data_IF_401864275698
#
_entry.id   IF_401864275698
#
_cell.length_a   1.000
_cell.length_b   1.000
_cell.length_c   1.000
_cell.angle_alpha   90.00
_cell.angle_beta   90.00
_cell.angle_gamma   90.00
#
_symmetry.space_group_name_H-M   'P 1'
#
loop_
_entity.id
_entity.type
_entity.pdbx_description
1 polymer ?
#
# COMPACT_ATOMS: atom_id res chain seq x y z
N UNK A 1 5.43 8.29 -1.17
CA UNK A 1 4.92 8.73 -1.73
C UNK A 1 3.85 7.87 -2.14
N UNK A 2 2.43 7.29 -1.93
CA UNK A 2 1.63 6.30 -2.39
C UNK A 2 0.87 6.97 -3.39
N UNK A 3 0.13 5.79 -4.42
CA UNK A 3 -1.20 6.25 -4.86
C UNK A 3 -2.10 4.56 -5.08
N UNK A 4 -3.16 4.73 -4.68
CA UNK A 4 -4.03 3.58 -5.25
C UNK A 4 -4.84 3.78 -6.13
N UNK A 5 -4.77 2.97 -6.81
CA UNK A 5 -5.54 2.93 -8.36
C UNK A 5 -6.73 1.76 -8.19
N UNK A 6 -7.86 1.83 -8.53
CA UNK A 6 -8.76 0.71 -8.45
C UNK A 6 -8.61 0.14 -9.98
N UNK A 7 -8.62 -0.99 -10.07
CA UNK A 7 -8.44 -2.35 -11.39
C UNK A 7 -9.70 -2.11 -12.19
N UNK A 8 -11.20 -1.69 -11.49
CA UNK A 8 -12.13 -1.57 -11.87
C UNK A 8 -12.54 -0.58 -13.11
N UNK A 9 -12.65 0.41 -12.06
CA UNK A 9 -13.20 1.89 -13.03
C UNK A 9 -11.52 2.23 -13.25
N UNK A 10 -10.50 2.10 -13.44
CA UNK A 10 -9.15 2.56 -13.25
C UNK A 10 -9.31 4.28 -12.96
N UNK A 11 -9.21 4.03 -12.07
CA UNK A 11 -9.11 5.83 -11.48
C UNK A 11 -8.40 6.05 -10.10
N UNK A 12 -7.60 6.67 -9.84
CA UNK A 12 -7.05 7.37 -7.83
C UNK A 12 -8.07 7.22 -7.23
N UNK A 13 -8.41 5.99 -6.63
CA UNK A 13 -9.23 5.89 -5.18
C UNK A 13 -8.67 6.99 -4.03
N UNK A 14 -7.29 6.91 -3.58
CA UNK A 14 -6.60 7.31 -2.39
C UNK A 14 -5.35 7.56 -3.02
N UNK A 15 -4.39 8.55 -2.26
CA UNK A 15 -2.92 8.93 -1.99
C UNK A 15 -2.96 8.86 -0.79
N UNK A 16 -1.22 8.73 -0.50
CA UNK A 16 -1.09 8.67 1.14
C UNK A 16 0.99 9.96 0.90
N UNK A 17 1.01 10.21 1.45
CA UNK A 17 2.27 10.53 1.89
C UNK A 17 2.97 9.99 3.36
N UNK A 18 4.46 10.36 3.41
CA UNK A 18 4.98 9.80 4.65
C UNK A 18 4.53 11.17 6.04
N UNK A 19 3.92 10.76 7.30
CA UNK A 19 3.49 11.74 8.35
C UNK A 19 2.88 11.33 9.27
N UNK A 20 2.24 12.24 10.19
CA UNK A 20 1.81 11.67 11.31
C UNK A 20 0.43 11.08 10.86
N UNK A 21 -0.11 10.49 12.04
CA UNK A 21 -1.73 10.08 11.98
C UNK A 21 -2.03 11.16 12.25
N UNK A 22 -4.05 10.82 11.48
CA UNK A 22 -4.58 12.34 11.34
C UNK A 22 -5.02 12.54 12.84
N UNK A 23 -5.07 13.94 13.15
CA UNK A 23 -5.30 14.39 14.85
C UNK A 23 -4.11 13.94 15.70
N UNK A 24 -3.01 13.82 15.27
CA UNK A 24 -1.85 13.72 16.48
C UNK A 24 -0.73 14.83 16.06
N UNK A 25 -0.11 15.32 16.42
CA UNK A 25 1.31 16.27 15.97
C UNK A 25 2.72 15.63 16.44
N UNK A 26 2.31 14.77 17.32
CA UNK A 26 3.78 14.21 17.77
C UNK A 26 3.90 12.43 18.06
N UNK A 27 4.32 11.49 17.57
CA UNK A 27 4.90 10.79 18.01
C UNK A 27 4.67 9.86 17.13
N UNK A 28 3.77 9.46 16.71
CA UNK A 28 3.76 8.51 14.97
C UNK A 28 3.61 8.53 13.53
N UNK A 29 4.51 8.72 13.58
CA UNK A 29 4.84 8.82 11.70
C UNK A 29 4.82 7.58 11.18
N UNK A 30 3.62 7.87 10.04
CA UNK A 30 3.36 6.64 8.84
C UNK A 30 4.00 6.46 7.63
N UNK A 31 3.93 5.71 7.29
CA UNK A 31 4.24 5.47 6.19
C UNK A 31 3.46 5.62 4.89
N UNK A 32 3.73 6.29 3.57
CA UNK A 32 3.05 6.52 2.84
C UNK A 32 1.67 5.42 2.31
N UNK A 33 2.25 4.35 2.03
CA UNK A 33 1.29 3.40 1.90
C UNK A 33 -0.01 3.28 2.81
N UNK A 34 0.65 3.14 4.57
CA UNK A 34 -0.27 2.55 5.78
C UNK A 34 -1.12 4.48 4.99
N UNK A 35 -0.99 5.50 5.16
CA UNK A 35 -1.86 6.33 5.46
C UNK A 35 -2.65 6.78 3.86
N UNK A 36 -2.19 5.90 3.23
CA UNK A 36 -2.76 5.93 1.52
C UNK A 36 -4.36 4.69 1.96
N UNK A 37 -4.30 4.08 2.24
CA UNK A 37 -4.82 1.96 2.63
C UNK A 37 -5.95 2.61 3.95
N UNK A 38 -5.39 3.26 4.74
CA UNK A 38 -6.39 4.14 5.87
C UNK A 38 -7.17 5.28 5.08
N UNK A 39 -6.49 6.16 4.21
CA UNK A 39 -7.59 6.99 3.85
C UNK A 39 -8.36 6.15 2.86
N UNK A 40 -7.91 5.17 2.16
CA UNK A 40 -9.42 4.76 1.31
C UNK A 40 -10.24 3.91 2.01
N UNK A 41 -9.81 2.85 3.00
CA UNK A 41 -10.58 2.54 4.04
C UNK A 41 -11.92 3.84 4.56
N UNK A 42 -11.30 5.24 5.15
CA UNK A 42 -12.09 6.04 5.58
C UNK A 42 -13.19 6.51 4.68
N UNK A 43 -12.81 6.81 3.35
CA UNK A 43 -13.64 7.23 2.41
C UNK A 43 -14.59 6.12 1.67
N UNK A 44 -14.56 4.98 2.55
CA UNK A 44 -15.19 3.53 1.81
C UNK A 44 -14.88 3.03 0.11
N UNK A 45 -13.14 3.59 0.24
CA UNK A 45 -12.94 2.82 -1.46
C UNK A 45 -12.49 1.88 -1.41
N UNK A 46 -12.87 1.18 -2.30
CA UNK A 46 -13.05 -0.42 -2.23
C UNK A 46 -11.25 -0.34 -3.15
N UNK A 47 -10.73 -1.45 -2.36
CA UNK A 47 -9.21 -1.64 -2.26
C UNK A 47 -8.86 -2.83 -3.54
N UNK A 48 -9.97 -4.07 -3.60
CA UNK A 48 -9.85 -5.26 -3.74
C UNK A 48 -9.18 -5.20 -5.05
N UNK A 49 -8.27 -6.12 -5.17
CA UNK A 49 -7.70 -6.28 -6.92
C UNK A 49 -7.04 -4.65 -7.15
N UNK A 50 -6.61 -3.61 -6.40
CA UNK A 50 -5.93 -2.53 -6.54
C UNK A 50 -4.50 -2.67 -6.83
N UNK A 51 -4.34 -1.37 -7.72
CA UNK A 51 -2.80 -1.55 -7.88
C UNK A 51 -2.36 -0.32 -7.22
N UNK A 52 -0.94 -0.70 -6.18
CA UNK A 52 -0.60 0.49 -5.45
C UNK A 52 0.36 0.81 -5.98
N UNK A 53 0.85 2.26 -6.22
CA UNK A 53 1.99 2.47 -6.95
C UNK A 53 2.56 3.45 -5.72
N UNK A 54 3.96 3.26 -5.46
CA UNK A 54 4.57 4.17 -4.30
C UNK A 54 6.11 3.90 -5.03
N UNK A 55 6.66 5.24 -4.06
CA UNK A 55 7.79 5.73 -4.48
C UNK A 55 9.14 4.82 -4.07
N UNK A 56 8.89 4.23 -2.82
CA UNK A 56 10.02 3.34 -2.15
C UNK A 56 9.17 1.90 -1.78
N UNK A 57 10.13 0.50 -1.39
CA UNK A 57 9.76 -0.49 -1.20
C UNK A 57 9.04 -0.56 0.00
N UNK A 58 7.57 -1.02 0.03
CA UNK A 58 6.86 -1.01 1.43
C UNK A 58 7.89 -1.71 2.45
N UNK A 59 7.67 -1.07 3.33
CA UNK A 59 8.28 -1.73 4.61
C UNK A 59 7.25 -2.88 4.91
N UNK A 60 7.67 -4.10 6.23
CA UNK A 60 7.17 -4.80 6.61
C UNK A 60 6.01 -5.07 6.62
N UNK A 61 5.45 -3.78 7.96
CA UNK A 61 4.35 -3.45 8.43
C UNK A 61 3.05 -2.80 7.23
N UNK A 62 3.69 -2.38 5.85
CA UNK A 62 2.92 -1.97 5.27
C UNK A 62 3.25 -3.05 4.43
N UNK A 63 3.24 -4.07 4.35
CA UNK A 63 3.19 -5.53 3.74
C UNK A 63 2.01 -6.16 4.08
N UNK A 64 2.06 -6.22 5.30
CA UNK A 64 1.26 -6.98 5.60
C UNK A 64 -0.24 -6.48 5.66
N UNK A 65 -0.82 -5.21 5.51
CA UNK A 65 -1.56 -4.21 5.33
C UNK A 65 -2.05 -4.03 3.68
N UNK A 66 -1.11 -4.14 2.90
CA UNK A 66 -1.24 -4.59 1.63
C UNK A 66 -1.99 -5.51 1.00
N UNK A 67 -1.33 -6.65 2.08
CA UNK A 67 -2.10 -8.15 1.61
C UNK A 67 -3.44 -7.87 2.47
N UNK A 68 -3.74 -7.98 3.84
CA UNK A 68 -5.26 -7.65 4.38
C UNK A 68 -5.87 -6.64 3.28
N UNK A 69 -5.64 -5.65 2.38
CA UNK A 69 -6.20 -4.80 1.99
C UNK A 69 -6.63 -5.43 0.44
N UNK A 70 -6.25 -6.90 0.23
CA UNK A 70 -6.38 -7.36 -1.18
C UNK A 70 -5.69 -6.50 -2.40
N UNK A 71 -5.16 -5.75 -1.96
CA UNK A 71 -4.02 -4.86 -3.15
C UNK A 71 -3.30 -6.17 -3.87
N UNK A 72 -3.52 -6.44 -5.63
CA UNK A 72 -2.75 -7.37 -6.14
C UNK A 72 -1.79 -7.01 -6.41
N UNK A 73 -1.54 -5.65 -6.83
CA UNK A 73 0.05 -5.33 -7.49
C UNK A 73 0.31 -4.02 -7.29
N UNK A 74 2.05 -4.25 -6.93
CA UNK A 74 2.56 -2.95 -6.62
C UNK A 74 3.20 -2.64 -7.11
N UNK A 75 3.61 -1.48 -7.20
CA UNK A 75 4.68 -1.10 -8.36
C UNK A 75 5.34 -0.26 -7.23
N UNK A 76 6.93 -0.27 -7.75
CA UNK A 76 7.89 1.00 -6.58
C UNK A 76 9.30 1.04 -7.75
N UNK A 77 9.77 2.31 -7.72
CA UNK A 77 10.53 2.35 -8.67
C UNK A 77 10.31 1.90 -9.80
N UNK A 78 9.25 1.91 -10.61
CA UNK A 78 9.24 1.57 -11.76
C UNK A 78 9.52 0.02 -12.47
N UNK A 79 9.76 -1.07 -10.94
CA UNK A 79 9.39 -2.27 -11.16
C UNK A 79 8.11 -2.65 -10.35
N UNK A 80 7.61 -4.09 -11.35
CA UNK A 80 6.09 -4.37 -10.64
C UNK A 80 7.00 -5.58 -9.93
N UNK A 81 5.93 -5.79 -8.98
CA UNK A 81 6.00 -6.69 -8.07
C UNK A 81 4.09 -7.57 -8.13
N UNK A 82 4.24 -8.22 -9.22
CA UNK A 82 3.15 -9.37 -8.69
C UNK A 82 2.90 -10.08 -7.71
N UNK A 83 1.58 -10.51 -7.10
CA UNK A 83 1.39 -11.63 -5.86
C UNK A 83 1.05 -12.68 -6.90
N UNK A 84 2.18 -13.70 -6.74
CA UNK A 84 2.43 -15.24 -6.90
C UNK A 84 1.66 -15.25 -5.17
N UNK A 85 1.47 -16.20 -5.16
CA UNK A 85 0.28 -16.05 -3.71
C UNK A 85 1.10 -17.36 -2.55
N UNK A 86 2.93 -17.14 -2.25
CA UNK A 86 3.51 -17.20 -1.55
C UNK A 86 4.72 -16.01 -1.22
N UNK A 87 4.66 -15.17 -2.16
CA UNK A 87 6.36 -14.38 -2.20
C UNK A 87 5.87 -13.27 -1.33
N UNK A 88 5.48 -12.52 0.07
CA UNK A 88 5.41 -12.01 0.64
C UNK A 88 6.29 -11.00 0.91
N UNK A 89 6.39 -9.54 0.26
CA UNK A 89 7.46 -8.47 0.34
C UNK A 89 7.99 -8.00 1.54
N UNK A 90 9.39 -8.53 1.85
CA UNK A 90 10.49 -8.51 2.74
C UNK A 90 11.68 -8.64 1.69
N UNK A 91 12.63 -7.33 2.11
CA UNK A 91 13.57 -7.07 1.59
C UNK A 91 13.96 -7.80 1.21
N UNK A 92 14.39 -8.08 -0.07
CA UNK A 92 14.97 -9.48 -0.48
C UNK A 92 15.05 -10.45 -0.61
N UNK A 93 14.28 -10.98 0.31
CA UNK A 93 14.06 -12.78 0.37
C UNK A 93 12.60 -13.11 0.57
N UNK A 94 12.22 -13.60 -0.25
CA UNK A 94 10.81 -14.58 -0.19
C UNK A 94 10.52 -15.29 1.48
N UNK A 95 9.58 -14.86 2.25
CA UNK A 95 9.34 -15.70 3.48
C UNK A 95 7.88 -16.64 2.58
N UNK A 96 8.26 -17.34 2.18
CA UNK A 96 7.26 -18.75 2.51
C UNK A 96 6.81 -19.31 3.47
N UNK A 97 5.51 -19.27 3.79
CA UNK A 97 4.57 -20.37 5.04
C UNK A 97 3.94 -21.41 4.06
#
# INVERSE_FOLDING_TARGET
>A
GACLVSKEIRRVVSVGSNGFVDGFSDGYVCCAEFNGIMSAFRYNAELTSATLYTTGAPCPRCAIKIVQSQIKTVIYGGHQMEREAEKTLYWGKVATL
#
